data_IF_212101067518
#
_entry.id   IF_212101067518
#
_cell.length_a   1.000
_cell.length_b   1.000
_cell.length_c   1.000
_cell.angle_alpha   90.00
_cell.angle_beta   90.00
_cell.angle_gamma   90.00
#
_symmetry.space_group_name_H-M   'P 1'
#
loop_
_entity.id
_entity.type
_entity.pdbx_description
1 polymer ?
#
# COMPACT_ATOMS: atom_id res chain seq x y z
N UNK A 1 0.78 10.19 4.27
CA UNK A 1 1.58 8.61 4.25
C UNK A 1 1.64 8.45 5.73
N UNK A 2 2.13 9.04 6.61
CA UNK A 2 2.02 8.91 8.48
C UNK A 2 0.99 8.30 8.78
N UNK A 3 -0.37 9.41 8.45
CA UNK A 3 -1.39 8.94 9.23
C UNK A 3 -2.19 8.03 8.54
N UNK A 4 -1.66 7.04 7.27
CA UNK A 4 -2.16 5.84 6.33
C UNK A 4 -1.96 4.80 7.83
N UNK A 5 -0.30 4.90 7.62
CA UNK A 5 0.15 4.01 8.48
C UNK A 5 -0.33 3.61 10.09
N UNK A 6 -1.69 4.62 10.21
CA UNK A 6 -2.22 4.59 11.90
C UNK A 6 -3.50 3.64 11.48
N UNK A 7 -3.89 2.74 12.19
CA UNK A 7 -4.75 1.75 12.51
C UNK A 7 -6.06 2.89 12.90
N UNK A 8 -6.83 3.25 12.47
CA UNK A 8 -7.66 4.06 12.67
C UNK A 8 -9.30 3.65 13.06
N UNK A 9 -10.46 3.71 14.09
CA UNK A 9 -11.18 3.39 14.30
C UNK A 9 -12.86 3.06 13.25
N UNK A 10 -12.46 4.34 12.74
CA UNK A 10 -13.37 4.58 11.24
C UNK A 10 -13.18 3.68 10.50
N UNK A 11 -11.79 3.09 9.92
CA UNK A 11 -11.56 2.06 9.07
C UNK A 11 -11.85 0.90 10.17
N UNK A 12 -13.41 0.43 9.22
CA UNK A 12 -14.17 -1.18 9.30
C UNK A 12 -13.37 -1.89 8.28
N UNK A 13 -12.83 -1.52 7.14
CA UNK A 13 -12.71 -2.45 6.17
C UNK A 13 -11.28 -3.52 6.24
N UNK A 14 -11.45 -4.73 6.09
CA UNK A 14 -10.05 -5.52 6.00
C UNK A 14 -8.83 -5.07 5.91
N UNK A 15 -8.65 -4.35 5.08
CA UNK A 15 -7.46 -3.64 4.06
C UNK A 15 -7.26 -2.24 3.92
N UNK A 16 -6.35 -1.84 4.79
CA UNK A 16 -6.13 -0.21 4.15
C UNK A 16 -5.88 0.05 2.77
N UNK A 17 -6.25 0.80 1.75
CA UNK A 17 -5.89 1.12 0.41
C UNK A 17 -5.69 2.48 0.06
N UNK A 18 -4.59 3.10 -0.37
CA UNK A 18 -4.61 4.43 -1.09
C UNK A 18 -2.94 4.63 -1.84
N UNK A 19 -3.53 5.31 -2.99
CA UNK A 19 -2.54 6.08 -3.84
C UNK A 19 -1.54 6.99 -3.36
N UNK A 20 -0.39 7.27 -3.82
CA UNK A 20 0.55 8.57 -3.14
C UNK A 20 1.19 8.85 -4.30
N UNK A 21 1.45 9.98 -4.57
CA UNK A 21 2.35 10.72 -6.27
C UNK A 21 3.57 10.10 -5.39
N UNK A 22 4.12 9.65 -4.39
CA UNK A 22 5.80 9.73 -4.50
C UNK A 22 5.66 8.36 -3.91
N UNK A 23 7.12 7.91 -3.71
CA UNK A 23 7.39 6.19 -3.40
C UNK A 23 7.79 6.52 -1.52
N UNK A 24 7.32 6.62 -1.01
CA UNK A 24 7.15 6.99 0.48
C UNK A 24 7.72 5.51 1.49
N UNK A 25 7.50 4.33 0.49
CA UNK A 25 8.42 2.98 0.95
C UNK A 25 9.75 2.57 0.97
N UNK A 26 10.30 3.37 -0.70
CA UNK A 26 11.74 3.28 -0.71
C UNK A 26 12.40 4.02 0.31
N UNK A 27 11.50 5.48 0.38
CA UNK A 27 12.54 6.48 1.29
C UNK A 27 12.40 6.28 2.43
N UNK A 28 11.55 5.71 3.34
CA UNK A 28 11.56 5.82 4.77
C UNK A 28 12.10 3.85 5.14
N UNK A 29 12.24 2.63 3.92
CA UNK A 29 13.14 1.47 4.47
C UNK A 29 14.47 1.42 3.77
N UNK A 30 14.45 1.83 2.60
CA UNK A 30 15.81 1.75 1.82
C UNK A 30 16.60 3.11 1.84
N UNK A 31 15.95 4.07 2.29
CA UNK A 31 16.34 5.66 2.49
C UNK A 31 17.14 6.36 0.95
N UNK A 32 16.36 5.88 0.04
CA UNK A 32 16.53 6.27 -0.74
C UNK A 32 15.89 7.44 -1.12
N UNK A 33 16.61 9.19 -1.77
CA UNK A 33 15.46 10.05 -2.02
C UNK A 33 14.51 9.74 -2.58
N UNK A 34 13.36 10.58 -1.96
CA UNK A 34 11.97 10.58 -2.13
C UNK A 34 11.91 10.69 -3.32
N UNK A 35 11.45 9.82 -4.36
CA UNK A 35 10.87 9.93 -5.94
C UNK A 35 9.64 10.01 -6.20
N UNK A 36 8.81 11.24 -7.53
CA UNK A 36 8.02 11.32 -7.35
C UNK A 36 7.19 9.99 -8.13
N UNK A 37 6.61 9.05 -8.13
CA UNK A 37 6.18 8.14 -8.84
C UNK A 37 4.72 7.49 -8.29
N UNK A 38 3.67 7.45 -8.87
CA UNK A 38 2.59 6.98 -8.69
C UNK A 38 2.32 5.57 -8.15
N UNK A 39 1.96 5.58 -6.47
CA UNK A 39 2.05 3.88 -5.85
C UNK A 39 0.98 3.87 -4.74
N UNK A 40 0.30 2.52 -5.33
CA UNK A 40 -0.62 2.37 -4.29
C UNK A 40 -0.12 1.47 -3.51
N UNK A 41 -0.54 1.77 -2.34
CA UNK A 41 -0.04 1.13 -1.01
C UNK A 41 -1.13 0.26 -0.45
N UNK A 42 -1.14 -0.80 0.41
CA UNK A 42 -1.57 -1.68 1.07
C UNK A 42 -1.82 -2.36 2.01
N UNK A 43 -2.29 -2.28 3.40
CA UNK A 43 -2.15 -3.35 4.53
C UNK A 43 -3.27 -3.90 4.60
N UNK A 44 -3.35 -5.07 5.73
CA UNK A 44 -4.21 -5.79 6.53
C UNK A 44 -4.48 -4.95 7.68
N UNK A 45 -5.75 -4.39 7.75
CA UNK A 45 -6.08 -4.12 9.25
C UNK A 45 -6.06 -5.27 10.56
N UNK A 46 -4.87 -4.76 11.07
CA UNK A 46 -4.69 -5.63 12.42
C UNK A 46 -5.67 -5.31 13.94
N UNK A 47 -6.61 -4.58 14.14
CA UNK A 47 -7.58 -4.18 14.76
C UNK A 47 -8.83 -4.07 14.02
N UNK A 48 -9.85 -4.65 14.26
CA UNK A 48 -11.00 -5.14 13.78
C UNK A 48 -12.11 -5.19 14.66
N UNK A 49 -11.74 -4.67 15.96
CA UNK A 49 -12.51 -4.63 17.35
C UNK A 49 -14.23 -3.91 17.36
N UNK A 50 -15.19 -4.20 16.96
CA UNK A 50 -16.32 -3.71 17.13
C UNK A 50 -16.67 -3.08 18.54
N UNK A 51 -16.50 -3.61 18.98
CA UNK A 51 -16.94 -2.89 20.33
C UNK A 51 -16.11 -1.65 20.63
N UNK A 52 -16.61 -0.30 21.04
CA UNK A 52 -15.56 0.52 21.64
C UNK A 52 -14.62 0.65 22.67
N UNK A 53 -14.86 -0.50 23.42
CA UNK A 53 -14.57 -0.16 24.66
C UNK A 53 -13.27 -1.19 24.76
N UNK A 54 -13.90 -2.66 23.98
CA UNK A 54 -13.10 -3.53 23.14
C UNK A 54 -11.70 -3.08 22.56
N UNK A 55 -11.92 -1.96 21.72
CA UNK A 55 -11.08 -1.90 20.70
C UNK A 55 -9.84 -0.69 21.27
N UNK A 56 -10.48 0.48 22.12
CA UNK A 56 -9.74 1.57 22.83
C UNK A 56 -8.39 0.37 23.48
N UNK A 57 -9.35 -0.76 24.46
CA UNK A 57 -8.36 -1.51 25.61
C UNK A 57 -7.19 -2.49 23.91
N UNK A 58 -7.65 -2.74 23.10
CA UNK A 58 -6.92 -3.36 22.22
C UNK A 58 -5.67 -2.51 21.80
N UNK A 59 -6.21 -0.92 21.42
CA UNK A 59 -5.12 -0.29 20.73
C UNK A 59 -4.62 0.47 21.81
N UNK A 60 -4.53 0.82 23.02
CA UNK A 60 -4.46 1.73 23.94
C UNK A 60 -3.55 1.08 24.96
N UNK A 61 -3.72 -0.73 25.27
CA UNK A 61 -3.02 -1.64 25.81
C UNK A 61 -2.04 -2.58 25.53
N UNK A 62 -2.78 -3.59 24.47
CA UNK A 62 -1.93 -4.09 23.67
C UNK A 62 -1.29 -3.74 22.51
N UNK A 63 -1.48 -2.23 21.47
CA UNK A 63 -0.84 -1.98 19.98
C UNK A 63 0.28 -1.11 20.99
N UNK A 64 0.08 -0.87 22.04
CA UNK A 64 1.59 -0.17 22.42
C UNK A 64 2.61 -1.13 22.72
N UNK A 65 2.01 -2.27 23.07
CA UNK A 65 3.18 -3.46 23.45
C UNK A 65 3.46 -4.21 22.41
N UNK A 66 2.93 -4.62 21.33
CA UNK A 66 2.73 -5.40 20.33
C UNK A 66 3.09 -4.78 18.74
N UNK A 67 2.81 -3.55 18.77
CA UNK A 67 3.09 -2.94 17.82
C UNK A 67 1.83 -2.41 16.79
N UNK A 68 0.64 -3.06 17.07
CA UNK A 68 -0.34 -3.77 16.29
C UNK A 68 -0.81 -2.38 16.24
N UNK A 69 -0.88 -1.22 16.44
CA UNK A 69 -1.28 0.10 16.51
C UNK A 69 -0.67 0.99 15.06
N UNK A 70 0.28 0.26 14.45
CA UNK A 70 0.45 0.93 12.75
C UNK A 70 0.99 -0.31 12.10
N UNK A 71 0.82 0.07 10.95
CA UNK A 71 1.91 -0.96 9.62
C UNK A 71 2.88 0.04 10.12
N UNK A 72 4.59 -1.03 9.56
CA UNK A 72 5.35 -1.03 9.47
C UNK A 72 5.63 -0.18 8.35
N UNK A 73 6.50 0.58 7.29
CA UNK A 73 6.49 0.89 6.09
C UNK A 73 7.13 -0.44 5.55
N UNK A 74 7.77 -0.93 6.19
CA UNK A 74 8.16 -2.49 5.14
C UNK A 74 7.32 -3.40 5.14
N UNK A 75 6.56 -3.43 6.42
CA UNK A 75 4.89 -4.31 5.75
C UNK A 75 4.51 -4.08 4.61
N UNK A 76 4.54 -2.83 4.42
CA UNK A 76 3.45 -2.38 2.81
C UNK A 76 3.52 -3.07 2.13
N UNK A 77 2.32 -3.50 1.51
CA UNK A 77 2.04 -4.23 0.36
C UNK A 77 1.82 -3.19 -0.93
N UNK A 78 2.73 -3.04 -1.71
CA UNK A 78 2.45 -2.06 -3.26
C UNK A 78 1.59 -2.91 -4.64
N UNK A 79 0.59 -2.28 -4.87
CA UNK A 79 0.02 -2.84 -6.10
C UNK A 79 0.94 -2.32 -7.30
N UNK A 80 1.72 -3.36 -8.07
CA UNK A 80 2.35 -3.36 -8.87
C UNK A 80 1.78 -2.94 -10.37
N UNK A 81 2.19 -1.18 -10.73
CA UNK A 81 1.87 -1.26 -11.94
C UNK A 81 1.55 -1.99 -13.08
N UNK A 82 0.37 -2.17 -13.87
CA UNK A 82 0.42 -3.19 -14.38
C UNK A 82 1.80 -2.53 -15.68
N UNK A 83 2.21 -2.66 -16.31
CA UNK A 83 3.08 -2.23 -17.20
C UNK A 83 1.83 -2.70 -18.51
N UNK A 84 1.77 -1.02 -18.64
CA UNK A 84 1.00 -1.16 -20.10
C UNK A 84 1.88 -1.15 -21.14
N UNK A 85 1.74 -2.62 -22.17
CA UNK A 85 2.56 -2.45 -22.73
C UNK A 85 1.99 -1.99 -23.81
N UNK A 86 1.80 -0.36 -23.90
CA UNK A 86 1.73 -0.11 -25.45
C UNK A 86 2.51 -0.38 -26.39
N UNK A 87 1.98 -0.94 -27.29
CA UNK A 87 3.20 -0.62 -28.78
C UNK A 87 4.01 -1.18 -28.98
N UNK A 88 4.27 -2.13 -29.91
CA UNK A 88 5.01 -2.55 -30.99
C UNK A 88 4.49 -3.54 -31.52
N UNK A 89 3.06 -3.48 -32.61
CA UNK A 89 3.33 -4.59 -33.21
C UNK A 89 3.51 -4.28 -34.24
N UNK A 90 4.67 -4.49 -34.89
CA UNK A 90 5.05 -4.10 -36.20
C UNK A 90 4.80 -5.68 -36.79
N UNK A 91 3.41 -5.53 -37.89
CA UNK A 91 3.06 -6.20 -38.86
C UNK A 91 4.13 -6.58 -39.94
N UNK A 92 4.57 -7.79 -39.88
CA UNK A 92 5.51 -8.00 -41.35
C UNK A 92 4.94 -7.86 -42.27
N UNK A 93 5.46 -7.12 -43.27
CA UNK A 93 4.56 -6.75 -44.81
C UNK A 93 4.92 -8.17 -45.99
N UNK A 94 3.82 -8.78 -46.35
CA UNK A 94 4.16 -9.93 -46.96
C UNK A 94 4.53 -9.48 -48.09
N UNK A 95 5.10 -10.48 -48.81
CA UNK A 95 5.75 -10.30 -50.15
C UNK A 95 4.75 -10.81 -51.37
N UNK A 96 4.18 -10.14 -52.14
CA UNK A 96 2.84 -10.83 -53.48
C UNK A 96 3.69 -11.75 -54.21
N UNK A 97 3.22 -12.11 -54.23
CA UNK A 97 3.87 -13.56 -54.97
C UNK A 97 3.22 -13.19 -56.41
N UNK A 98 3.83 -13.05 -57.47
CA UNK A 98 3.58 -12.89 -59.02
C UNK A 98 3.07 -14.02 -59.42
#
# INVERSE_FOLDING_TARGET
>A
FQVFLLTTRDNKEEAKIESFDYDWKNFFVNNIPLKQTSKTYYYKNRVREEDSTAWNYKVIWYGRRSHDYKCDPEDLQEEHPKETKDDLHVEPLMPRMH
#
